data_IF_327381234230
#
_entry.id   IF_327381234230
#
_cell.length_a   1.000
_cell.length_b   1.000
_cell.length_c   1.000
_cell.angle_alpha   90.00
_cell.angle_beta   90.00
_cell.angle_gamma   90.00
#
_symmetry.space_group_name_H-M   'P 1'
#
loop_
_entity.id
_entity.type
_entity.pdbx_description
1 polymer ?
#
# COMPACT_ATOMS: atom_id res chain seq x y z
N UNK A 1 -38.82 53.56 50.53
CA UNK A 1 -37.60 53.40 49.54
C UNK A 1 -37.56 51.51 49.10
N UNK A 2 -37.86 51.23 48.27
CA UNK A 2 -37.47 49.82 47.96
C UNK A 2 -36.09 49.53 47.25
N UNK A 3 -35.19 48.52 46.86
CA UNK A 3 -34.09 48.59 45.86
C UNK A 3 -34.68 47.81 44.96
N UNK A 4 -34.63 47.98 44.14
CA UNK A 4 -34.90 47.24 42.41
C UNK A 4 -33.39 46.60 42.33
N UNK A 5 -33.74 45.02 42.55
CA UNK A 5 -32.90 44.03 42.02
C UNK A 5 -32.78 43.77 40.75
N UNK A 6 -31.28 43.94 40.31
CA UNK A 6 -30.85 43.90 39.10
C UNK A 6 -30.59 42.31 38.61
N UNK A 7 -31.47 41.95 37.60
CA UNK A 7 -31.61 40.86 37.07
C UNK A 7 -30.32 40.22 36.37
N UNK A 8 -29.38 39.84 36.86
CA UNK A 8 -27.88 39.73 35.32
C UNK A 8 -28.75 38.21 34.69
N UNK A 9 -28.75 38.25 33.94
CA UNK A 9 -29.00 36.92 32.78
C UNK A 9 -27.93 36.74 32.26
N UNK A 10 -27.16 35.36 32.87
CA UNK A 10 -26.09 34.54 32.74
C UNK A 10 -26.41 33.80 30.34
N UNK A 11 -25.66 34.62 30.02
CA UNK A 11 -25.72 33.90 28.64
C UNK A 11 -24.48 32.43 28.39
N UNK A 12 -25.13 31.22 28.52
CA UNK A 12 -24.28 30.23 28.49
C UNK A 12 -23.78 30.10 27.07
N UNK A 13 -22.55 29.87 26.64
CA UNK A 13 -21.94 29.70 25.45
C UNK A 13 -22.43 28.20 25.34
N UNK A 14 -23.09 27.61 24.26
CA UNK A 14 -23.37 26.62 23.51
C UNK A 14 -22.14 25.91 22.79
N UNK A 15 -20.85 25.40 23.28
CA UNK A 15 -20.14 24.68 22.61
C UNK A 15 -20.73 23.69 21.50
N UNK A 16 -20.55 23.93 20.56
CA UNK A 16 -21.00 23.17 19.15
C UNK A 16 -19.72 22.29 18.97
N UNK A 17 -19.67 21.04 19.59
CA UNK A 17 -18.88 19.93 19.43
C UNK A 17 -18.82 18.98 18.08
N UNK A 18 -17.98 19.80 17.02
CA UNK A 18 -17.61 18.92 15.63
C UNK A 18 -17.04 17.95 16.17
N UNK A 19 -17.96 16.67 15.89
CA UNK A 19 -17.48 15.22 15.97
C UNK A 19 -16.91 15.06 14.71
N UNK A 20 -15.64 14.83 14.70
CA UNK A 20 -14.66 14.45 13.38
C UNK A 20 -14.75 13.19 13.51
N UNK A 21 -15.86 12.72 12.37
CA UNK A 21 -16.17 11.37 11.98
C UNK A 21 -14.75 11.19 11.40
N UNK A 22 -13.69 10.19 11.81
CA UNK A 22 -12.80 9.61 11.03
C UNK A 22 -13.28 8.13 10.86
N UNK A 23 -13.20 8.53 9.20
CA UNK A 23 -13.89 7.32 8.47
C UNK A 23 -12.66 6.46 8.35
N UNK A 24 -12.12 5.10 9.31
CA UNK A 24 -11.00 4.40 9.15
C UNK A 24 -11.70 3.60 7.81
N UNK A 25 -10.45 4.12 6.80
CA UNK A 25 -10.11 3.61 5.50
C UNK A 25 -10.03 1.70 6.21
N UNK A 26 -10.94 1.26 5.06
CA UNK A 26 -10.89 -0.32 5.45
C UNK A 26 -9.62 -0.86 5.09
N UNK A 27 -8.46 -1.33 5.91
CA UNK A 27 -7.11 -1.63 5.63
C UNK A 27 -7.56 -3.10 4.42
N UNK A 28 -7.37 -3.12 3.39
CA UNK A 28 -7.77 -4.46 2.52
C UNK A 28 -6.13 -4.89 2.92
N UNK A 29 -6.57 -5.86 3.98
CA UNK A 29 -5.80 -7.01 4.33
C UNK A 29 -5.55 -8.13 2.66
N UNK A 30 -4.64 -7.20 2.08
CA UNK A 30 -4.48 -7.75 0.92
C UNK A 30 -3.08 -8.92 0.61
N UNK A 31 -3.53 -10.32 -0.07
CA UNK A 31 -2.05 -10.66 -0.56
C UNK A 31 -2.27 -9.66 -1.51
N UNK A 32 -0.77 -9.33 -1.83
CA UNK A 32 -0.10 -8.61 -2.72
C UNK A 32 0.91 -9.51 -3.46
N UNK A 33 0.65 -8.94 -4.69
CA UNK A 33 0.84 -10.08 -5.92
C UNK A 33 2.60 -9.10 -6.29
N UNK A 34 3.93 -10.22 -6.53
CA UNK A 34 5.22 -9.48 -6.88
C UNK A 34 5.90 -10.42 -8.04
N UNK A 35 6.88 -10.17 -8.79
CA UNK A 35 7.65 -10.97 -9.95
C UNK A 35 8.86 -10.39 -9.24
N UNK A 36 9.63 -11.30 -10.08
CA UNK A 36 11.21 -11.12 -9.96
C UNK A 36 11.46 -11.38 -11.18
N UNK A 37 12.46 -10.76 -12.02
CA UNK A 37 13.46 -11.38 -13.33
C UNK A 37 14.90 -11.83 -12.29
N UNK A 38 15.25 -13.13 -12.64
CA UNK A 38 16.23 -13.55 -12.06
C UNK A 38 17.64 -13.59 -12.93
N UNK A 39 18.52 -13.52 -12.40
CA UNK A 39 19.74 -13.69 -13.76
C UNK A 39 20.75 -13.19 -13.03
N UNK A 40 21.76 -14.68 -13.12
CA UNK A 40 22.94 -14.87 -12.54
C UNK A 40 23.38 -13.27 -13.17
N UNK A 41 23.77 -12.50 -13.68
CA UNK A 41 24.37 -10.72 -14.21
C UNK A 41 23.94 -10.10 -12.92
N UNK A 42 22.83 -10.61 -12.06
CA UNK A 42 22.54 -9.45 -11.26
C UNK A 42 23.15 -9.83 -9.56
N UNK A 43 23.36 -10.72 -9.84
CA UNK A 43 24.55 -11.24 -8.36
C UNK A 43 26.05 -10.20 -8.02
N UNK A 44 25.90 -9.97 -6.93
CA UNK A 44 27.03 -8.92 -6.30
C UNK A 44 28.30 -9.53 -6.55
N UNK A 45 28.73 -10.74 -6.49
CA UNK A 45 29.92 -11.89 -6.47
C UNK A 45 30.24 -12.17 -7.60
N UNK A 46 29.63 -11.90 -8.54
CA UNK A 46 29.18 -12.79 -9.79
C UNK A 46 28.60 -14.45 -9.58
N UNK A 47 27.55 -14.15 -9.74
CA UNK A 47 26.64 -15.35 -10.58
C UNK A 47 26.85 -16.18 -11.43
N UNK A 48 26.43 -17.04 -11.49
CA UNK A 48 26.46 -18.31 -13.17
C UNK A 48 26.16 -17.18 -14.26
N UNK A 49 26.73 -17.32 -15.31
CA UNK A 49 26.81 -16.55 -16.57
C UNK A 49 25.91 -17.52 -17.44
N UNK A 50 24.43 -17.01 -18.14
CA UNK A 50 23.48 -17.88 -19.07
C UNK A 50 22.52 -18.04 -17.78
N UNK A 51 22.77 -17.75 -16.37
CA UNK A 51 21.50 -18.55 -15.75
C UNK A 51 20.51 -17.40 -15.98
N UNK A 52 19.11 -17.67 -15.76
CA UNK A 52 18.06 -17.19 -16.18
C UNK A 52 16.71 -17.44 -15.24
N UNK A 53 15.45 -16.87 -15.15
CA UNK A 53 14.61 -16.95 -14.59
C UNK A 53 13.36 -15.95 -14.43
N UNK A 54 12.11 -16.42 -13.88
CA UNK A 54 11.32 -15.47 -13.54
C UNK A 54 10.29 -16.05 -12.22
N UNK A 55 9.93 -15.04 -11.19
CA UNK A 55 9.68 -15.77 -10.22
C UNK A 55 8.15 -14.64 -10.22
N UNK A 56 7.08 -15.63 -9.12
CA UNK A 56 5.57 -15.16 -9.03
C UNK A 56 5.84 -15.29 -7.12
N UNK A 57 5.43 -14.57 -6.78
CA UNK A 57 5.39 -14.55 -4.93
C UNK A 57 3.88 -13.77 -4.83
N UNK A 58 3.42 -14.28 -3.77
CA UNK A 58 1.84 -13.95 -3.28
C UNK A 58 2.67 -13.51 -1.85
N UNK A 59 2.26 -12.38 -0.77
CA UNK A 59 2.43 -12.01 0.44
C UNK A 59 1.32 -11.48 0.75
N UNK A 60 0.68 -12.43 1.97
CA UNK A 60 -0.18 -12.13 2.81
C UNK A 60 0.30 -11.44 3.59
N UNK A 61 0.04 -9.72 4.11
CA UNK A 61 0.45 -9.63 5.30
C UNK A 61 0.17 -9.22 6.72
N UNK A 62 -1.51 -10.41 6.93
CA UNK A 62 -2.20 -10.80 7.89
C UNK A 62 -1.28 -11.79 8.75
N UNK A 63 -1.42 -12.52 7.62
CA UNK A 63 -0.93 -13.91 7.81
C UNK A 63 0.92 -14.10 8.22
N UNK A 64 1.18 -12.97 7.36
CA UNK A 64 2.82 -13.54 7.47
C UNK A 64 3.08 -14.61 6.00
N UNK A 65 2.24 -15.27 5.71
CA UNK A 65 2.16 -16.16 4.34
C UNK A 65 2.51 -15.73 3.26
N UNK A 66 3.99 -16.42 2.72
CA UNK A 66 4.76 -16.11 1.85
C UNK A 66 4.90 -17.67 0.38
N UNK A 67 4.11 -16.94 -0.60
CA UNK A 67 3.83 -18.32 -1.27
C UNK A 67 4.93 -17.87 -2.90
N UNK A 68 5.99 -18.30 -2.80
CA UNK A 68 6.69 -18.33 -4.41
C UNK A 68 6.39 -19.35 -5.37
N UNK A 69 6.94 -19.62 -6.38
CA UNK A 69 7.18 -20.37 -7.53
C UNK A 69 8.16 -19.80 -8.76
N UNK A 70 8.69 -20.39 -8.93
CA UNK A 70 10.10 -19.65 -9.69
C UNK A 70 9.96 -20.64 -11.23
N UNK A 71 9.99 -20.41 -12.31
CA UNK A 71 10.65 -20.57 -13.44
C UNK A 71 12.15 -20.03 -13.88
N UNK A 72 12.85 -21.23 -14.27
CA UNK A 72 14.59 -21.07 -14.43
C UNK A 72 15.30 -22.08 -14.91
N UNK A 73 16.24 -22.07 -15.75
CA UNK A 73 17.09 -22.47 -16.28
C UNK A 73 17.83 -23.45 -15.35
N UNK A 74 18.18 -22.85 -13.93
CA UNK A 74 18.82 -23.83 -13.66
C UNK A 74 19.12 -24.78 -12.60
N UNK A 75 20.18 -25.32 -12.61
CA UNK A 75 19.93 -27.06 -12.20
C UNK A 75 20.75 -27.04 -10.73
N UNK A 76 20.17 -28.06 -10.21
CA UNK A 76 20.66 -28.36 -9.01
C UNK A 76 20.87 -27.28 -7.86
N UNK A 77 19.89 -26.65 -8.15
CA UNK A 77 19.39 -25.63 -6.55
C UNK A 77 19.39 -26.00 -5.43
N UNK A 78 20.37 -26.06 -4.51
CA UNK A 78 20.40 -26.02 -3.14
C UNK A 78 19.94 -25.53 -1.89
N UNK A 79 19.47 -24.43 -1.89
CA UNK A 79 19.19 -23.43 -1.38
C UNK A 79 18.33 -21.75 -2.15
N UNK A 80 17.13 -21.88 -1.78
CA UNK A 80 16.58 -20.38 -2.15
C UNK A 80 15.93 -19.30 -1.21
N UNK A 81 16.17 -18.59 -1.21
CA UNK A 81 15.99 -17.14 -0.29
C UNK A 81 15.21 -15.70 -0.56
N UNK A 82 14.07 -15.68 0.22
CA UNK A 82 14.08 -14.00 -0.10
C UNK A 82 15.45 -13.13 1.29
N UNK A 83 16.11 -12.27 0.01
CA UNK A 83 16.80 -11.25 1.25
C UNK A 83 16.54 -9.78 1.44
N UNK A 84 16.63 -9.01 3.06
CA UNK A 84 16.17 -7.90 2.12
C UNK A 84 17.82 -6.90 2.09
N UNK A 85 17.56 -6.50 0.78
CA UNK A 85 18.57 -5.70 0.11
C UNK A 85 18.04 -5.08 -1.34
N UNK A 86 18.50 -3.91 -1.53
CA UNK A 86 18.60 -2.93 -2.54
C UNK A 86 19.40 -4.08 -3.80
N UNK A 87 19.18 -3.64 -5.05
CA UNK A 87 19.81 -4.13 -6.11
C UNK A 87 21.40 -3.75 -5.66
N UNK A 88 22.44 -4.19 -6.52
CA UNK A 88 23.46 -4.61 -6.41
C UNK A 88 24.17 -4.42 -4.68
N UNK A 89 23.51 -4.68 -3.81
CA UNK A 89 23.61 -4.90 -2.21
C UNK A 89 23.36 -6.49 -1.90
N UNK A 90 24.69 -7.21 -1.06
CA UNK A 90 24.40 -8.12 -0.30
C UNK A 90 23.54 -7.99 0.94
N UNK A 91 22.14 -8.52 1.46
CA UNK A 91 22.15 -8.46 2.64
C UNK A 91 21.16 -9.83 2.98
N UNK A 92 21.05 -9.64 4.60
CA UNK A 92 20.55 -10.98 4.90
C UNK A 92 19.40 -11.90 4.63
N UNK A 93 19.43 -13.19 4.98
CA UNK A 93 17.95 -13.80 4.63
C UNK A 93 17.19 -13.57 5.45
N UNK A 94 15.81 -13.10 4.62
CA UNK A 94 14.50 -13.12 5.31
C UNK A 94 13.41 -14.35 5.52
N UNK A 95 13.36 -14.50 4.35
CA UNK A 95 12.64 -15.79 4.39
C UNK A 95 13.34 -17.10 3.41
N UNK A 96 13.31 -18.14 4.13
CA UNK A 96 14.10 -19.11 3.21
C UNK A 96 13.01 -19.89 2.55
N UNK A 97 12.80 -20.49 1.32
CA UNK A 97 11.86 -20.97 0.45
C UNK A 97 12.16 -22.35 -0.47
N UNK A 98 11.23 -22.86 -0.59
CA UNK A 98 11.55 -24.20 -0.81
C UNK A 98 12.02 -24.23 -2.58
N UNK A 99 13.51 -25.02 -2.37
CA UNK A 99 13.67 -25.31 -3.82
C UNK A 99 12.99 -25.88 -4.66
N UNK A 100 11.99 -27.00 -4.23
CA UNK A 100 10.76 -27.81 -5.18
C UNK A 100 10.12 -26.63 -5.81
N UNK A 101 9.96 -25.37 -5.43
CA UNK A 101 8.97 -24.04 -6.13
C UNK A 101 10.16 -24.19 -7.55
N UNK A 102 11.11 -24.41 -7.96
CA UNK A 102 11.42 -23.97 -8.71
C UNK A 102 11.08 -25.35 -10.04
N UNK A 103 10.48 -24.47 -11.62
CA UNK A 103 9.88 -25.20 -12.20
C UNK A 103 8.66 -26.38 -11.48
N UNK A 104 8.35 -26.13 -10.22
CA UNK A 104 6.99 -26.72 -9.39
C UNK A 104 5.79 -26.12 -9.66
N UNK A 105 5.14 -26.60 -8.56
CA UNK A 105 4.18 -25.82 -8.09
C UNK A 105 4.73 -24.41 -7.04
N UNK A 106 3.61 -23.56 -6.88
CA UNK A 106 4.08 -22.70 -6.03
C UNK A 106 4.01 -23.50 -4.33
N UNK A 107 5.26 -23.08 -3.88
CA UNK A 107 5.06 -23.38 -2.23
C UNK A 107 5.19 -22.18 -1.35
N UNK A 108 4.43 -22.25 -0.26
CA UNK A 108 4.48 -21.70 0.86
C UNK A 108 5.16 -21.36 2.03
N UNK A 109 5.63 -20.30 2.86
CA UNK A 109 6.19 -20.46 3.95
C UNK A 109 5.88 -19.47 4.84
N UNK A 110 5.62 -19.28 6.20
CA UNK A 110 5.32 -18.51 6.72
C UNK A 110 6.25 -17.81 7.82
N UNK A 111 6.26 -16.39 7.00
CA UNK A 111 7.16 -14.93 7.63
C UNK A 111 6.19 -14.69 8.89
N UNK A 112 6.75 -13.79 9.44
CA UNK A 112 6.16 -12.74 10.57
C UNK A 112 5.01 -11.77 9.44
N UNK A 113 3.86 -11.21 10.08
CA UNK A 113 3.03 -10.84 9.52
C UNK A 113 4.02 -9.10 9.59
N UNK A 114 4.34 -8.75 10.24
CA UNK A 114 5.24 -7.52 10.07
C UNK A 114 6.34 -7.73 9.27
N UNK A 115 7.13 -8.68 8.89
CA UNK A 115 8.47 -8.74 7.92
C UNK A 115 7.52 -8.71 6.51
N UNK A 116 5.80 -9.57 6.16
CA UNK A 116 5.06 -9.71 5.09
C UNK A 116 4.68 -7.51 5.00
N UNK A 117 4.32 -7.27 5.74
CA UNK A 117 4.16 -5.74 5.44
C UNK A 117 5.89 -4.80 4.96
N UNK A 118 6.37 -5.15 5.39
CA UNK A 118 7.69 -4.80 5.11
C UNK A 118 7.70 -4.38 3.61
N UNK A 119 7.71 -5.99 3.30
CA UNK A 119 8.04 -6.43 1.88
C UNK A 119 7.06 -5.74 0.74
N UNK A 120 5.64 -5.68 1.15
CA UNK A 120 4.64 -5.37 0.72
C UNK A 120 5.18 -3.74 0.29
N UNK A 121 5.77 -3.73 1.55
CA UNK A 121 5.59 -1.31 1.40
C UNK A 121 6.78 -1.16 0.75
N UNK A 122 8.32 -1.84 0.22
CA UNK A 122 8.77 -1.64 -0.32
C UNK A 122 9.47 -2.69 -0.66
N UNK A 123 8.66 -3.50 -2.12
CA UNK A 123 9.59 -4.76 -2.45
C UNK A 123 10.57 -4.86 -3.09
N UNK A 124 11.44 -3.20 -4.08
CA UNK A 124 12.54 -3.03 -4.48
C UNK A 124 13.63 -2.98 -3.27
N UNK A 125 13.33 -3.40 -1.97
CA UNK A 125 14.34 -3.12 -0.93
C UNK A 125 14.32 -4.45 -0.69
N UNK A 126 14.11 -5.62 -1.59
CA UNK A 126 14.36 -7.72 -0.88
C UNK A 126 14.46 -7.78 -2.41
N UNK A 127 14.97 -8.94 -2.32
CA UNK A 127 15.16 -10.04 -3.76
C UNK A 127 15.08 -11.34 -3.45
N UNK A 128 14.77 -11.97 -4.70
CA UNK A 128 14.76 -13.57 -4.64
C UNK A 128 16.17 -14.09 -5.03
N UNK A 129 17.20 -14.82 -4.04
CA UNK A 129 18.18 -15.35 -4.76
C UNK A 129 18.07 -16.91 -4.41
N UNK A 130 19.19 -17.28 -5.84
CA UNK A 130 19.07 -19.05 -5.35
C UNK A 130 20.43 -19.61 -5.63
N UNK A 131 20.54 -20.89 -5.06
CA UNK A 131 21.66 -21.41 -4.52
C UNK A 131 22.34 -22.35 -5.29
N UNK A 132 23.38 -22.80 -5.89
CA UNK A 132 23.84 -24.11 -6.47
C UNK A 132 25.37 -24.09 -5.36
N UNK A 133 25.45 -25.34 -5.51
CA UNK A 133 26.98 -26.03 -5.09
C UNK A 133 28.47 -25.23 -5.67
N UNK A 134 27.93 -25.09 -6.83
CA UNK A 134 28.95 -24.36 -7.86
C UNK A 134 28.70 -22.50 -7.64
N UNK A 135 27.90 -22.45 -6.99
CA UNK A 135 27.55 -20.64 -6.46
C UNK A 135 26.85 -20.88 -5.28
N UNK A 136 27.55 -21.07 -4.29
CA UNK A 136 26.93 -21.13 -2.78
C UNK A 136 26.84 -19.54 -2.34
N UNK A 137 27.63 -18.77 -2.91
CA UNK A 137 26.72 -17.11 -3.01
C UNK A 137 26.16 -16.00 -3.72
N UNK A 138 25.72 -17.60 -4.44
CA UNK A 138 24.27 -16.96 -5.03
C UNK A 138 24.55 -17.30 -7.00
N UNK A 139 23.41 -18.16 -7.55
CA UNK A 139 23.61 -18.18 -8.84
C UNK A 139 23.25 -17.22 -9.49
N UNK A 140 22.22 -16.75 -9.01
CA UNK A 140 21.16 -15.84 -9.65
C UNK A 140 20.41 -15.35 -8.68
N UNK A 141 20.04 -14.31 -9.19
CA UNK A 141 18.82 -13.07 -8.62
C UNK A 141 18.06 -11.95 -8.86
N UNK A 142 17.35 -11.93 -8.45
CA UNK A 142 15.91 -10.54 -9.01
C UNK A 142 15.74 -9.98 -8.01
N UNK A 143 15.51 -8.71 -8.25
CA UNK A 143 14.63 -7.98 -7.70
C UNK A 143 13.10 -7.89 -7.27
N UNK A 144 12.50 -7.29 -6.14
CA UNK A 144 11.20 -8.21 -6.02
C UNK A 144 10.60 -6.38 -7.03
N UNK A 145 9.53 -6.47 -7.55
CA UNK A 145 8.78 -5.58 -8.13
C UNK A 145 7.13 -6.22 -7.57
N UNK A 146 6.56 -5.44 -7.46
CA UNK A 146 5.30 -4.94 -7.11
C UNK A 146 4.24 -5.48 -8.30
N UNK A 147 4.17 -6.80 -8.63
CA UNK A 147 2.75 -6.74 -9.66
C UNK A 147 1.81 -5.55 -9.71
N UNK A 148 1.40 -5.06 -10.62
CA UNK A 148 0.19 -4.12 -10.69
C UNK A 148 -1.07 -5.79 -10.44
N UNK A 149 -1.81 -5.05 -9.24
CA UNK A 149 -2.97 -5.79 -8.87
C UNK A 149 -4.18 -5.29 -9.88
N UNK A 150 -3.89 -6.78 -10.67
CA UNK A 150 -5.65 -6.20 -12.16
C UNK A 150 -6.75 -5.61 -11.17
N UNK A 151 -6.62 -4.36 -11.31
CA UNK A 151 -7.44 -3.38 -10.57
C UNK A 151 -8.88 -4.46 -10.39
N UNK A 152 -9.45 -4.74 -9.17
CA UNK A 152 -10.35 -5.21 -8.74
C UNK A 152 -11.26 -4.98 -10.05
N UNK A 153 -11.75 -5.78 -10.90
CA UNK A 153 -12.90 -5.52 -11.73
C UNK A 153 -14.58 -4.80 -10.73
N UNK A 154 -14.42 -3.49 -10.86
CA UNK A 154 -15.59 -2.83 -10.08
C UNK A 154 -16.59 -4.65 -10.51
N UNK A 155 -16.80 -5.39 -9.77
CA UNK A 155 -17.85 -6.19 -10.23
C UNK A 155 -19.65 -5.41 -9.75
N UNK A 156 -19.64 -4.97 -10.22
CA UNK A 156 -21.30 -4.27 -9.85
C UNK A 156 -21.39 -3.06 -9.84
N UNK A 157 -20.80 -1.64 -11.09
CA UNK A 157 -21.45 -0.56 -11.32
C UNK A 157 -22.04 -0.96 -12.59
N UNK A 158 -23.03 -1.48 -13.11
CA UNK A 158 -23.95 -1.76 -13.93
C UNK A 158 -24.12 -0.36 -14.54
N UNK A 159 -23.44 -0.01 -15.52
CA UNK A 159 -23.94 0.94 -16.89
C UNK A 159 -24.59 2.38 -16.15
N UNK A 160 -23.75 2.89 -15.64
CA UNK A 160 -23.51 4.28 -15.70
C UNK A 160 -22.70 4.94 -16.91
N UNK A 161 -23.02 5.12 -17.83
CA UNK A 161 -22.46 5.82 -19.20
C UNK A 161 -22.14 7.10 -18.43
N UNK A 162 -20.96 7.54 -18.46
CA UNK A 162 -19.69 8.49 -18.26
C UNK A 162 -20.81 10.08 -18.16
N UNK A 163 -21.23 10.73 -17.29
CA UNK A 163 -21.51 11.70 -16.91
C UNK A 163 -20.05 12.10 -16.55
N UNK A 164 -19.22 13.38 -17.39
CA UNK A 164 -18.29 13.78 -16.93
C UNK A 164 -18.92 15.27 -15.76
N UNK A 165 -18.87 14.64 -14.73
CA UNK A 165 -19.06 15.65 -13.46
C UNK A 165 -18.34 16.80 -13.41
N UNK A 166 -18.73 17.85 -14.09
CA UNK A 166 -18.51 19.09 -14.41
C UNK A 166 -18.64 19.95 -12.63
N UNK A 167 -17.19 20.15 -12.89
CA UNK A 167 -16.39 20.62 -11.60
C UNK A 167 -17.24 22.03 -11.31
N UNK A 168 -17.87 22.62 -12.60
CA UNK A 168 -17.79 23.85 -12.27
C UNK A 168 -19.57 24.11 -11.25
N UNK A 169 -20.03 23.17 -11.63
CA UNK A 169 -21.47 22.80 -10.43
C UNK A 169 -21.53 23.00 -9.30
N UNK A 170 -20.46 22.36 -8.42
CA UNK A 170 -19.36 22.62 -6.86
C UNK A 170 -19.57 24.01 -6.62
N UNK A 171 -18.89 24.66 -7.47
CA UNK A 171 -18.73 26.20 -7.07
C UNK A 171 -19.65 27.11 -7.07
N UNK A 172 -20.55 26.72 -7.81
CA UNK A 172 -21.61 27.64 -7.79
C UNK A 172 -22.60 27.47 -6.55
N UNK A 173 -22.87 26.32 -6.44
CA UNK A 173 -23.53 25.61 -5.34
C UNK A 173 -23.01 26.42 -4.02
N UNK A 174 -21.58 27.06 -3.73
CA UNK A 174 -20.72 27.33 -2.69
C UNK A 174 -20.91 28.78 -2.21
N UNK A 175 -20.75 29.47 -3.89
CA UNK A 175 -20.83 31.14 -3.92
C UNK A 175 -22.58 31.35 -3.08
N UNK A 176 -23.42 30.78 -3.56
CA UNK A 176 -25.04 30.82 -3.49
C UNK A 176 -25.42 30.78 -1.69
N UNK A 177 -24.36 30.28 -0.87
CA UNK A 177 -24.85 30.24 0.47
C UNK A 177 -23.89 31.01 1.10
N UNK A 178 -23.22 31.57 0.56
CA UNK A 178 -22.20 32.74 0.73
C UNK A 178 -22.99 34.20 1.13
N UNK A 179 -23.44 34.43 -0.01
CA UNK A 179 -24.13 35.72 -0.08
C UNK A 179 -25.44 35.91 0.61
N UNK A 180 -26.14 35.02 1.09
CA UNK A 180 -27.28 34.96 1.94
C UNK A 180 -26.88 35.53 3.26
N UNK A 181 -25.80 35.94 3.90
CA UNK A 181 -25.76 36.00 5.04
C UNK A 181 -25.09 37.55 5.43
N UNK A 182 -25.10 38.37 4.53
CA UNK A 182 -24.23 39.61 5.14
C UNK A 182 -25.32 40.59 4.47
N UNK A 183 -26.74 40.23 5.17
CA UNK A 183 -27.99 41.34 4.66
C UNK A 183 -29.18 41.30 5.83
N UNK A 184 -28.50 41.66 7.05
CA UNK A 184 -29.13 42.30 7.84
C UNK A 184 -28.58 42.68 8.97
N UNK A 185 -27.85 44.34 9.26
CA UNK A 185 -26.98 44.62 9.71
C UNK A 185 -27.01 46.47 9.35
N UNK A 186 -28.17 46.98 9.58
CA UNK A 186 -27.69 48.40 9.70
C UNK A 186 -29.20 49.33 9.49
N UNK A 187 -29.75 49.71 9.40
CA UNK A 187 -30.18 51.26 9.69
C UNK A 187 -31.14 51.50 10.15
N UNK A 188 -30.82 52.44 11.47
CA UNK A 188 -31.96 52.95 12.44
C UNK A 188 -30.80 54.58 12.10
N UNK A 189 -31.17 54.92 11.41
CA UNK A 189 -30.33 56.57 11.69
C UNK A 189 -31.00 57.02 12.75
N UNK A 190 -30.59 57.97 13.34
CA UNK A 190 -31.45 58.84 14.67
C UNK A 190 -31.88 60.32 13.81
N UNK A 191 -32.86 60.61 14.19
CA UNK A 191 -33.25 62.32 14.01
C UNK A 191 -33.39 62.47 15.38
N UNK A 192 -33.12 63.86 15.90
CA UNK A 192 -32.86 64.44 16.50
C UNK A 192 -31.74 64.64 17.49
#
# INVERSE_FOLDING_TARGET
MIPRAMSVALVAPALAGAALLFTAGAASAATQSFTAVLSGANEVSGGVAGLTGTATLTVDTTTGVVCARVTSNVTGAVAMHIHKGASGVNGAVVVPLDVKSINGASICKTATPALAAAIAANAAGYYLNIHTPAAPGGALRGQLVASATPGGVNAGSGGQAGTSQDTTGVLVALMVVGAGLTGAAGWRLVRR
#
